data_IF_003495067677
#
_entry.id   IF_003495067677
#
_cell.length_a   1.000
_cell.length_b   1.000
_cell.length_c   1.000
_cell.angle_alpha   90.00
_cell.angle_beta   90.00
_cell.angle_gamma   90.00
#
_symmetry.space_group_name_H-M   'P 1'
#
loop_
_entity.id
_entity.type
_entity.pdbx_description
1 polymer ?
#
# COMPACT_ATOMS: atom_id res chain seq x y z
N UNK A 1 -12.70 1.66 -4.54
CA UNK A 1 -11.58 0.78 -4.57
C UNK A 1 -11.98 0.11 -4.10
N UNK A 2 -11.83 -1.59 -4.17
CA UNK A 2 -12.19 -2.49 -3.48
C UNK A 2 -10.56 -3.62 -2.51
N UNK A 3 -11.38 -3.60 -1.71
CA UNK A 3 -9.97 -4.03 -0.54
C UNK A 3 -10.64 -5.47 0.17
N UNK A 4 -9.94 -6.40 0.04
CA UNK A 4 -9.96 -7.74 1.06
C UNK A 4 -8.51 -8.12 1.08
N UNK A 5 -9.02 -9.31 2.87
CA UNK A 5 -7.59 -9.93 3.26
C UNK A 5 -6.44 -10.15 2.01
N UNK A 6 -6.97 -10.43 0.60
CA UNK A 6 -6.19 -11.33 0.04
C UNK A 6 -5.90 -10.17 -1.38
N UNK A 7 -6.77 -9.47 -1.37
CA UNK A 7 -6.16 -8.63 -2.59
C UNK A 7 -6.84 -6.53 -2.25
N UNK A 8 -5.78 -6.06 -3.28
CA UNK A 8 -6.13 -4.76 -3.53
C UNK A 8 -6.78 -4.35 -4.92
N UNK A 9 -7.95 -3.52 -5.19
CA UNK A 9 -7.91 -3.12 -6.68
C UNK A 9 -7.99 -1.67 -6.72
N UNK A 10 -7.52 -0.60 -6.97
CA UNK A 10 -7.76 0.75 -7.25
C UNK A 10 -8.34 1.01 -8.29
N UNK A 11 -8.98 1.98 -8.08
CA UNK A 11 -9.96 2.54 -9.35
C UNK A 11 -9.09 2.78 -10.71
N UNK A 12 -7.79 3.58 -10.39
CA UNK A 12 -7.09 4.36 -11.45
C UNK A 12 -6.10 3.19 -12.21
N UNK A 13 -6.05 2.06 -11.38
CA UNK A 13 -4.59 1.02 -11.69
C UNK A 13 -6.10 0.05 -12.54
N UNK A 14 -4.70 -0.39 -13.40
CA UNK A 14 -5.21 -2.03 -14.43
C UNK A 14 -5.06 -2.89 -13.08
N UNK A 15 -6.19 -4.13 -13.27
CA UNK A 15 -5.39 -5.69 -12.78
C UNK A 15 -6.12 -5.17 -11.10
N UNK A 16 -5.25 -6.02 -10.82
CA UNK A 16 -5.97 -6.28 -9.01
C UNK A 16 -4.27 -6.84 -8.53
N UNK A 17 -3.71 -5.89 -7.30
CA UNK A 17 -2.72 -6.80 -6.45
C UNK A 17 -3.04 -7.58 -5.43
N UNK A 18 -2.47 -8.72 -5.55
CA UNK A 18 -2.61 -9.96 -4.57
C UNK A 18 -1.68 -9.87 -2.80
N UNK A 19 -2.74 -10.22 -2.29
CA UNK A 19 -1.57 -9.61 -0.77
C UNK A 19 -1.61 -11.20 -0.12
N UNK A 20 -0.33 -10.90 0.47
CA UNK A 20 -0.22 -11.65 1.56
C UNK A 20 -0.12 -11.32 3.20
N UNK A 21 -1.12 -11.13 4.10
CA UNK A 21 -0.69 -10.81 5.50
C UNK A 21 0.59 -11.31 5.94
N UNK A 22 1.36 -10.27 6.24
CA UNK A 22 2.13 -10.20 6.87
C UNK A 22 2.60 -10.46 8.46
N UNK A 23 2.63 -8.89 8.78
CA UNK A 23 2.80 -8.42 10.27
C UNK A 23 1.93 -6.83 10.24
N UNK A 24 1.66 -6.52 12.03
CA UNK A 24 1.59 -5.20 11.83
C UNK A 24 2.41 -3.96 12.06
N UNK A 25 2.74 -3.04 11.34
CA UNK A 25 4.31 -2.08 11.62
C UNK A 25 3.03 -0.97 12.14
N UNK A 26 3.80 -1.00 13.66
CA UNK A 26 3.20 -0.59 14.81
C UNK A 26 4.27 0.89 15.21
N UNK A 27 5.51 0.78 14.29
CA UNK A 27 5.97 2.21 15.02
C UNK A 27 6.14 3.49 14.14
N UNK A 28 4.90 3.84 13.82
CA UNK A 28 4.76 4.96 13.25
C UNK A 28 3.04 5.44 13.29
N UNK A 29 2.72 5.69 14.74
CA UNK A 29 1.05 6.95 15.22
C UNK A 29 1.80 7.77 14.26
N UNK A 30 2.98 8.17 13.17
CA UNK A 30 2.43 9.60 12.23
C UNK A 30 3.55 9.23 11.67
N UNK A 31 3.63 8.00 10.44
CA UNK A 31 4.67 8.09 9.27
C UNK A 31 3.04 7.61 8.52
N UNK A 32 3.48 7.94 7.21
CA UNK A 32 2.61 8.07 5.73
C UNK A 32 2.39 6.44 5.76
N UNK A 33 3.62 5.87 6.09
CA UNK A 33 3.02 4.39 6.03
C UNK A 33 3.26 3.66 7.26
N UNK A 34 2.51 2.94 7.79
CA UNK A 34 2.00 2.27 8.69
C UNK A 34 0.52 1.34 8.91
N UNK A 35 0.42 0.29 9.71
CA UNK A 35 -0.84 -0.27 10.27
C UNK A 35 -0.23 -1.74 9.68
N UNK A 36 -1.38 -2.37 9.16
CA UNK A 36 -1.20 -3.75 8.65
C UNK A 36 -0.34 -4.11 7.18
N UNK A 37 0.39 -4.90 7.37
CA UNK A 37 1.72 -5.31 6.17
C UNK A 37 0.93 -6.01 5.44
N UNK A 38 1.28 -5.75 4.23
CA UNK A 38 1.21 -7.18 3.08
C UNK A 38 1.67 -7.50 2.10
N UNK A 39 2.48 -8.43 1.50
CA UNK A 39 3.24 -8.78 0.55
C UNK A 39 2.72 -8.94 -0.24
N UNK A 40 2.87 -8.32 -1.59
CA UNK A 40 2.28 -8.08 -2.62
C UNK A 40 2.43 -9.65 -3.87
N UNK A 41 1.93 -10.13 -4.15
CA UNK A 41 2.51 -11.57 -4.27
C UNK A 41 2.73 -11.62 -6.20
N UNK A 42 2.07 -10.74 -7.00
CA UNK A 42 2.59 -10.34 -7.91
C UNK A 42 3.08 -9.07 -8.30
N UNK A 43 3.75 -8.69 -7.99
CA UNK A 43 4.15 -7.10 -7.78
C UNK A 43 4.86 -6.34 -8.80
N UNK A 44 5.27 -7.64 -10.04
CA UNK A 44 5.94 -7.13 -11.45
C UNK A 44 5.13 -7.37 -12.51
N UNK A 45 4.14 -8.23 -12.50
CA UNK A 45 3.00 -8.51 -13.15
C UNK A 45 2.27 -7.14 -12.85
N UNK A 46 1.59 -6.77 -12.21
CA UNK A 46 0.98 -5.69 -11.87
C UNK A 46 1.48 -4.38 -11.91
N UNK A 47 2.90 -4.38 -11.53
CA UNK A 47 3.60 -3.11 -12.13
C UNK A 47 3.70 -2.58 -13.47
N UNK A 48 4.00 -3.89 -14.04
CA UNK A 48 4.05 -3.87 -15.85
C UNK A 48 2.65 -3.40 -16.40
N UNK A 49 1.22 -3.39 -15.73
CA UNK A 49 0.16 -2.95 -16.08
C UNK A 49 0.14 -1.75 -15.78
N UNK A 50 0.72 -0.65 -14.88
CA UNK A 50 0.79 0.16 -14.54
C UNK A 50 2.37 1.37 -14.34
N UNK A 51 3.33 1.06 -14.91
CA UNK A 51 4.24 1.85 -15.48
C UNK A 51 4.41 2.97 -16.04
N UNK A 52 4.46 4.15 -16.09
CA UNK A 52 4.19 5.15 -16.41
C UNK A 52 3.10 5.82 -16.17
N UNK A 53 1.77 5.51 -15.43
CA UNK A 53 1.06 6.04 -14.92
C UNK A 53 1.15 7.45 -13.87
N UNK A 54 0.96 8.46 -14.03
CA UNK A 54 0.90 9.47 -13.27
C UNK A 54 0.36 9.31 -11.52
N UNK A 55 2.04 9.62 -10.74
CA UNK A 55 1.25 9.67 -9.08
C UNK A 55 1.70 7.70 -9.06
N UNK A 56 1.99 7.06 -9.87
CA UNK A 56 2.34 5.38 -9.49
C UNK A 56 3.50 5.30 -9.52
N UNK A 57 4.02 4.53 -8.62
CA UNK A 57 5.44 3.76 -8.55
C UNK A 57 6.55 3.62 -9.58
N UNK A 58 7.72 4.35 -9.63
CA UNK A 58 8.78 3.74 -10.61
C UNK A 58 9.22 2.74 -10.36
N UNK A 59 9.08 1.83 -9.20
CA UNK A 59 9.65 0.29 -9.11
C UNK A 59 8.43 -0.07 -8.97
N UNK A 60 8.22 -1.86 -8.78
CA UNK A 60 7.16 -2.24 -8.23
C UNK A 60 7.11 -2.52 -7.00
N UNK A 61 5.76 -2.10 -6.77
CA UNK A 61 4.78 -2.67 -5.02
C UNK A 61 5.53 -4.00 -5.03
N UNK A 62 6.41 -4.23 -3.46
CA UNK A 62 6.53 -5.37 -3.39
C UNK A 62 5.17 -6.05 -1.62
N UNK A 63 5.00 -3.93 -1.25
CA UNK A 63 4.32 -4.39 -0.36
C UNK A 63 3.52 -3.44 0.06
N UNK A 64 2.84 -3.33 0.64
CA UNK A 64 1.46 -2.45 1.07
C UNK A 64 1.34 -2.34 2.50
N UNK A 65 0.87 -1.20 2.83
CA UNK A 65 0.58 -0.37 4.23
C UNK A 65 -0.80 -0.64 4.16
N UNK A 66 -1.98 -1.03 5.13
CA UNK A 66 -3.37 -0.47 5.39
C UNK A 66 -3.11 0.10 6.44
N UNK A 67 -3.76 1.42 7.48
CA UNK A 67 -4.16 2.02 8.49
C UNK A 67 -5.32 2.55 8.32
N UNK A 68 -5.83 2.04 9.46
CA UNK A 68 -7.54 2.29 9.23
C UNK A 68 -7.03 3.85 10.00
N UNK A 69 -8.14 5.03 9.48
CA UNK A 69 -7.44 6.46 10.08
C UNK A 69 -9.52 6.57 10.20
N UNK A 70 -10.38 6.38 10.72
CA UNK A 70 -11.26 6.40 10.53
C UNK A 70 -11.47 7.49 11.78
N UNK A 71 -10.99 7.81 12.85
CA UNK A 71 -10.73 8.79 13.50
C UNK A 71 -10.26 9.94 12.99
N UNK A 72 -9.54 9.77 12.06
CA UNK A 72 -8.99 11.24 11.35
C UNK A 72 -10.15 11.77 10.12
N UNK A 73 -10.65 10.96 9.16
CA UNK A 73 -11.25 11.24 8.59
C UNK A 73 -12.80 10.55 8.18
N UNK A 74 -13.42 10.10 9.24
CA UNK A 74 -14.73 9.51 9.51
C UNK A 74 -14.72 7.72 8.99
N UNK A 75 -15.38 7.43 9.15
CA UNK A 75 -15.77 5.84 9.17
C UNK A 75 -15.54 5.64 8.17
N UNK A 76 -14.71 4.05 8.05
CA UNK A 76 -14.41 2.97 6.75
C UNK A 76 -13.36 4.29 5.90
N UNK A 77 -12.57 5.62 6.74
CA UNK A 77 -11.27 5.90 6.25
C UNK A 77 -10.16 4.86 6.29
N UNK A 78 -9.70 4.63 5.30
CA UNK A 78 -8.15 3.69 5.52
C UNK A 78 -7.16 4.65 4.92
N UNK A 79 -5.92 4.61 5.05
CA UNK A 79 -4.60 5.38 4.42
C UNK A 79 -4.21 3.47 4.07
N UNK A 80 -3.40 3.84 2.60
CA UNK A 80 -2.56 2.38 1.54
C UNK A 80 -1.27 3.66 1.45
N UNK A 81 -0.06 2.87 2.41
CA UNK A 81 0.88 2.97 1.47
C UNK A 81 1.50 1.87 0.67
N UNK A 82 2.59 2.59 0.29
CA UNK A 82 3.25 1.73 -1.21
C UNK A 82 4.64 1.40 -0.74
N UNK A 83 5.27 0.17 -1.13
CA UNK A 83 6.79 0.28 -0.28
C UNK A 83 7.31 -0.78 -1.75
N UNK A 84 8.29 -0.09 -2.13
CA UNK A 84 9.44 -0.75 -3.30
C UNK A 84 10.59 -1.65 -2.63
N UNK A 85 10.49 -1.57 -1.27
CA UNK A 85 11.54 -2.39 -0.62
C UNK A 85 11.80 -3.95 -1.03
N UNK A 86 12.50 -4.46 -1.12
CA UNK A 86 12.79 -5.90 -0.80
C UNK A 86 12.20 -6.48 0.63
N UNK A 87 12.48 -5.81 1.74
CA UNK A 87 12.51 -6.34 3.04
C UNK A 87 11.63 -5.64 3.73
N UNK A 88 10.30 -5.09 4.41
CA UNK A 88 9.90 -4.29 4.84
C UNK A 88 10.51 -4.15 6.49
N UNK A 89 10.62 -4.52 7.22
CA UNK A 89 11.31 -4.69 8.39
C UNK A 89 12.43 -3.82 8.45
N UNK A 90 13.30 -3.53 7.20
CA UNK A 90 14.21 -2.54 6.94
C UNK A 90 13.79 -1.19 6.74
N UNK A 91 12.15 -0.78 6.18
CA UNK A 91 11.94 0.13 6.04
C UNK A 91 12.32 1.37 6.87
N UNK A 92 12.67 2.86 6.80
CA UNK A 92 12.38 3.88 6.48
C UNK A 92 11.99 4.55 6.16
N UNK A 93 10.90 5.63 6.89
CA UNK A 93 10.30 6.43 6.18
C UNK A 93 10.85 7.71 5.67
N UNK A 94 12.66 7.65 6.13
CA UNK A 94 13.23 8.58 5.30
C UNK A 94 14.03 7.83 3.95
N UNK A 95 13.61 7.21 3.66
CA UNK A 95 13.93 6.15 2.49
C UNK A 95 13.12 6.49 1.15
N UNK A 96 13.78 6.64 0.07
CA UNK A 96 13.13 6.21 -1.36
C UNK A 96 12.37 5.04 -1.29
N UNK A 97 11.85 3.98 -0.24
CA UNK A 97 11.51 3.02 -0.70
C UNK A 97 9.96 2.51 -0.48
N UNK A 98 9.23 4.33 0.05
CA UNK A 98 7.73 4.42 0.14
C UNK A 98 7.42 5.33 -1.24
N UNK A 99 6.68 4.98 -2.07
CA UNK A 99 6.67 5.28 -3.27
C UNK A 99 5.65 6.06 -3.35
N UNK A 100 4.14 5.58 -2.93
CA UNK A 100 2.88 6.22 -2.77
C UNK A 100 1.98 5.97 -1.33
N UNK A 101 1.51 6.79 -0.67
CA UNK A 101 0.65 7.15 -0.35
C UNK A 101 -0.89 7.92 -0.03
N UNK A 102 -1.81 7.21 0.03
CA UNK A 102 -3.25 7.95 -0.29
C UNK A 102 -3.91 6.80 0.44
N UNK A 103 -5.29 8.29 0.61
CA UNK A 103 -6.33 7.85 1.65
C UNK A 103 -7.78 7.20 0.93
N UNK A 104 -8.67 6.16 1.29
CA UNK A 104 -9.20 5.96 0.20
C UNK A 104 -10.41 6.11 1.56
N UNK A 105 -11.55 5.54 1.38
CA UNK A 105 -13.18 5.52 2.30
C UNK A 105 -13.61 3.95 1.42
N UNK A 106 -13.81 3.56 2.05
CA UNK A 106 -14.49 1.72 2.13
C UNK A 106 -15.68 2.04 2.06
N UNK A 107 -16.29 1.41 1.07
CA UNK A 107 -18.37 1.75 0.73
C UNK A 107 -18.93 -0.25 1.07
#
# INVERSE_FOLDING_TARGET
>A
MMLSRTSVKFPLLEGEMKLQYDDVWTNSDKAEFGGDVYRVLNADEFFSLNKGKNGFCDKPVRWVTIKDISDVLGEGAIRIGMLSTADWHSYNPNSYDGCSADSFTLK
#
